data_IF_218276888732
#
_entry.id   IF_218276888732
#
_cell.length_a   1.000
_cell.length_b   1.000
_cell.length_c   1.000
_cell.angle_alpha   90.00
_cell.angle_beta   90.00
_cell.angle_gamma   90.00
#
_symmetry.space_group_name_H-M   'P 1'
#
loop_
_entity.id
_entity.type
_entity.pdbx_description
1 polymer ?
#
# COMPACT_ATOMS: atom_id res chain seq x y z
N UNK A 1 9.15 -1.31 -9.78
CA UNK A 1 9.29 -1.77 -8.45
C UNK A 1 7.53 -1.38 -7.61
N UNK A 2 7.92 -1.98 -6.83
CA UNK A 2 6.40 -2.47 -5.94
C UNK A 2 6.16 -1.14 -5.48
N UNK A 3 4.75 -0.66 -4.93
CA UNK A 3 4.33 0.40 -4.00
C UNK A 3 4.59 0.08 -2.84
N UNK A 4 4.62 -0.97 -2.06
CA UNK A 4 5.31 -0.80 -0.47
C UNK A 4 6.71 -1.29 -0.35
N UNK A 5 7.38 -1.30 -1.62
CA UNK A 5 8.84 -1.25 -1.24
C UNK A 5 8.93 0.36 -1.48
N UNK A 6 8.18 1.14 -2.29
CA UNK A 6 8.56 2.41 -2.68
C UNK A 6 8.10 3.44 -0.64
N UNK A 7 7.22 2.92 -0.56
CA UNK A 7 6.62 3.27 0.77
C UNK A 7 7.89 3.78 1.60
N UNK A 8 8.59 2.30 1.96
CA UNK A 8 9.18 1.61 2.87
C UNK A 8 10.41 2.47 2.43
N UNK A 9 11.43 2.86 1.37
CA UNK A 9 12.22 3.58 1.13
C UNK A 9 11.99 5.12 1.59
N UNK A 10 10.91 5.29 1.28
CA UNK A 10 10.44 6.87 1.34
C UNK A 10 10.52 7.17 3.30
N UNK A 11 9.93 6.39 3.82
CA UNK A 11 10.13 6.52 5.49
C UNK A 11 10.54 6.99 5.90
N UNK A 12 11.81 7.64 5.86
CA UNK A 12 12.63 8.45 6.87
C UNK A 12 12.45 10.16 6.19
N UNK A 13 12.07 10.50 5.23
CA UNK A 13 11.61 11.46 4.60
C UNK A 13 9.84 11.90 4.48
N UNK A 14 9.09 11.05 5.37
CA UNK A 14 7.94 11.43 5.77
C UNK A 14 7.34 12.18 6.75
N UNK A 15 6.76 13.41 6.89
CA UNK A 15 5.85 14.11 7.73
C UNK A 15 5.33 13.05 8.43
N UNK A 16 4.49 13.69 9.40
CA UNK A 16 4.19 12.62 10.80
C UNK A 16 2.99 12.21 10.23
N UNK A 17 2.07 12.92 9.19
CA UNK A 17 0.67 12.79 8.34
C UNK A 17 1.24 11.35 7.44
N UNK A 18 1.89 11.89 6.72
CA UNK A 18 2.89 10.80 5.86
C UNK A 18 3.08 9.33 6.30
N UNK A 19 3.71 9.23 7.80
CA UNK A 19 3.89 8.50 8.37
C UNK A 19 2.88 7.23 8.92
N UNK A 20 1.92 8.17 8.93
CA UNK A 20 0.37 7.67 9.66
C UNK A 20 -0.01 6.98 8.42
N UNK A 21 -0.02 7.67 7.22
CA UNK A 21 -0.73 6.88 5.76
C UNK A 21 0.47 5.55 5.32
N UNK A 22 1.63 6.11 5.52
CA UNK A 22 2.17 4.66 5.13
C UNK A 22 1.90 3.73 6.01
N UNK A 23 2.08 3.53 7.08
CA UNK A 23 1.82 2.39 8.27
C UNK A 23 0.74 2.02 7.70
N UNK A 24 -0.31 3.01 7.48
CA UNK A 24 -1.92 2.47 7.46
C UNK A 24 -1.77 1.46 6.29
N UNK A 25 -0.87 1.87 5.23
CA UNK A 25 -1.03 1.13 4.04
C UNK A 25 -0.37 -0.06 4.17
N UNK A 26 1.03 -0.03 4.49
CA UNK A 26 1.67 -1.15 4.83
C UNK A 26 1.05 -2.00 5.23
N UNK A 27 0.46 -2.30 6.77
CA UNK A 27 -0.21 -2.78 7.76
C UNK A 27 -2.01 -3.08 7.45
N UNK A 28 -2.59 -2.38 6.65
CA UNK A 28 -3.89 -2.74 6.38
C UNK A 28 -4.24 -2.77 4.71
N UNK A 29 -3.26 -3.33 3.72
CA UNK A 29 -3.49 -2.63 2.33
C UNK A 29 -4.70 -3.31 1.64
N UNK A 30 -5.15 -4.27 2.52
CA UNK A 30 -6.81 -5.13 1.72
C UNK A 30 -7.65 -4.45 2.32
N UNK A 31 -7.63 -3.87 3.39
CA UNK A 31 -8.96 -2.77 3.93
C UNK A 31 -8.93 -1.46 2.76
N UNK A 32 -7.76 -0.76 2.36
CA UNK A 32 -7.66 0.74 1.42
C UNK A 32 -8.98 -0.14 0.10
N UNK A 33 -8.89 -1.36 -0.02
CA UNK A 33 -9.73 -2.04 -1.16
C UNK A 33 -10.51 -1.44 -1.59
N UNK A 34 -11.74 -1.35 -0.42
CA UNK A 34 -12.81 -1.09 0.04
C UNK A 34 -13.08 0.49 0.56
N UNK A 35 -11.79 1.05 0.80
CA UNK A 35 -12.03 2.01 1.44
C UNK A 35 -11.91 3.61 0.34
N UNK A 36 -12.93 4.56 0.46
CA UNK A 36 -12.66 6.10 0.09
C UNK A 36 -11.22 6.86 0.90
N UNK A 37 -11.19 7.53 -0.02
CA UNK A 37 -10.53 8.72 0.33
C UNK A 37 -10.60 9.51 1.59
N UNK A 38 -11.80 9.52 2.55
CA UNK A 38 -12.00 10.36 3.67
C UNK A 38 -12.26 8.91 4.35
N UNK A 39 -12.25 7.46 3.97
CA UNK A 39 -12.42 6.51 5.13
C UNK A 39 -10.87 6.42 5.48
N UNK A 40 -10.31 6.20 4.65
CA UNK A 40 -8.89 6.23 4.91
C UNK A 40 -8.10 7.45 5.47
N UNK A 41 -8.58 8.69 5.57
CA UNK A 41 -8.57 9.74 5.97
C UNK A 41 -8.43 9.46 7.43
N UNK A 42 -9.88 9.23 7.35
CA UNK A 42 -10.05 8.97 9.49
C UNK A 42 -9.51 7.92 9.70
N UNK A 43 -9.43 6.48 9.37
CA UNK A 43 -8.71 5.57 9.76
C UNK A 43 -7.04 5.89 10.36
N UNK A 44 -6.29 6.62 9.11
CA UNK A 44 -4.90 7.11 9.82
C UNK A 44 -5.09 8.14 10.86
N UNK A 45 -6.18 8.64 10.62
CA UNK A 45 -5.77 10.04 11.49
C UNK A 45 -5.41 11.67 11.24
N UNK A 46 -5.81 11.66 9.97
CA UNK A 46 -5.33 12.87 9.11
C UNK A 46 -6.57 13.46 8.22
N UNK A 47 -6.49 14.34 7.57
CA UNK A 47 -7.10 14.72 6.84
C UNK A 47 -7.29 14.31 5.47
N UNK A 48 -8.31 14.57 4.70
CA UNK A 48 -8.72 13.99 3.16
C UNK A 48 -7.52 14.94 2.34
N UNK A 49 -7.60 16.24 2.10
CA UNK A 49 -6.12 16.52 1.32
C UNK A 49 -4.63 15.73 1.69
N UNK A 50 -4.41 15.58 2.89
CA UNK A 50 -3.02 14.60 3.22
C UNK A 50 -3.29 13.10 2.87
N UNK A 51 -4.61 12.91 2.73
CA UNK A 51 -4.07 11.84 1.51
C UNK A 51 -3.83 11.87 -0.01
N UNK A 52 -4.77 12.65 -0.32
CA UNK A 52 -4.02 13.12 -1.65
C UNK A 52 -2.92 13.94 -2.39
N UNK A 53 -2.31 14.16 -1.50
CA UNK A 53 -0.86 14.79 -1.16
C UNK A 53 -0.08 14.01 -1.13
N UNK A 54 -0.42 12.80 -0.45
CA UNK A 54 0.70 11.45 -0.24
C UNK A 54 0.44 10.79 -1.43
N UNK A 55 -0.68 10.65 -2.13
CA UNK A 55 -0.73 10.01 -3.25
C UNK A 55 0.41 10.60 -4.54
N UNK A 56 0.15 12.09 -4.88
CA UNK A 56 0.75 12.51 -5.49
C UNK A 56 2.32 12.73 -5.47
N UNK A 57 2.68 12.59 -3.91
CA UNK A 57 3.74 12.72 -3.53
C UNK A 57 4.60 11.46 -3.94
N UNK A 58 3.96 10.03 -4.12
CA UNK A 58 4.21 8.68 -4.52
C UNK A 58 4.46 8.90 -6.07
N UNK A 59 3.42 9.62 -6.84
CA UNK A 59 3.57 10.21 -8.33
C UNK A 59 2.72 10.06 -8.99
N UNK A 60 1.43 9.65 -8.35
CA UNK A 60 0.01 9.44 -8.69
C UNK A 60 -1.18 10.45 -8.95
N UNK A 61 -2.17 10.64 -9.68
CA UNK A 61 -2.46 11.99 -10.02
C UNK A 61 -3.35 12.19 -8.57
N UNK A 62 -3.52 11.24 -7.80
CA UNK A 62 -4.70 11.45 -6.54
C UNK A 62 -4.61 9.94 -6.05
N UNK A 63 -5.88 10.00 -5.09
CA UNK A 63 -6.08 9.12 -4.26
C UNK A 63 -6.70 7.70 -5.02
N UNK A 64 -7.68 7.98 -6.38
CA UNK A 64 -7.90 6.71 -6.79
C UNK A 64 -6.99 5.81 -8.03
N UNK A 65 -5.69 6.29 -8.26
CA UNK A 65 -4.39 6.09 -8.87
C UNK A 65 -3.20 5.39 -7.78
N UNK A 66 -3.83 6.02 -6.82
CA UNK A 66 -3.29 5.27 -5.32
C UNK A 66 -3.46 4.02 -4.72
N UNK A 67 -4.85 4.02 -4.94
CA UNK A 67 -5.70 2.81 -4.54
C UNK A 67 -5.75 1.77 -5.44
N UNK A 68 -5.61 2.04 -6.73
CA UNK A 68 -5.30 1.02 -7.99
C UNK A 68 -3.93 0.07 -7.81
N UNK A 69 -2.97 1.36 -7.42
CA UNK A 69 -1.80 0.57 -6.97
C UNK A 69 -1.39 -0.10 -5.56
N UNK A 70 -2.34 -0.11 -4.83
CA UNK A 70 -2.17 -0.67 -4.03
C UNK A 70 -3.03 -2.00 -3.77
N UNK A 71 -4.11 -1.89 -4.65
CA UNK A 71 -4.88 -3.17 -5.28
C UNK A 71 -3.96 -4.13 -6.02
N UNK A 72 -3.08 -3.49 -7.02
CA UNK A 72 -2.34 -4.09 -8.17
C UNK A 72 -0.97 -4.85 -7.24
N UNK A 73 -0.63 -4.11 -6.25
CA UNK A 73 0.48 -4.68 -5.34
C UNK A 73 0.28 -5.95 -4.62
N UNK A 74 -1.27 -6.12 -4.10
CA UNK A 74 -1.74 -6.78 -3.26
C UNK A 74 -1.69 -7.96 -3.91
N UNK A 75 -2.27 -8.30 -5.34
CA UNK A 75 -2.41 -8.76 -6.61
C UNK A 75 -1.01 -9.56 -7.13
N UNK A 76 0.02 -9.01 -6.83
CA UNK A 76 1.37 -9.30 -6.92
C UNK A 76 2.10 -9.95 -5.94
N UNK A 77 2.19 -9.81 -5.01
CA UNK A 77 2.29 -10.39 -3.16
C UNK A 77 1.43 -11.80 -3.01
N UNK A 78 0.21 -12.15 -4.09
CA UNK A 78 -0.42 -13.01 -3.35
C UNK A 78 -0.13 -14.33 -4.74
N UNK A 79 0.71 -13.54 -5.83
CA UNK A 79 1.49 -14.57 -7.04
C UNK A 79 2.30 -15.17 -6.34
N UNK A 80 3.15 -14.57 -5.46
CA UNK A 80 4.45 -15.26 -5.37
C UNK A 80 4.53 -16.20 -4.07
N UNK A 81 3.55 -16.25 -3.47
CA UNK A 81 3.23 -17.05 -2.23
C UNK A 81 3.17 -18.63 -2.65
N UNK A 82 2.79 -18.36 -4.01
CA UNK A 82 2.21 -19.80 -4.72
C UNK A 82 3.36 -20.68 -5.28
N UNK A 83 4.34 -19.94 -5.30
CA UNK A 83 5.78 -20.59 -6.30
C UNK A 83 6.45 -20.76 -5.42
N UNK A 84 6.49 -21.14 -4.03
CA UNK A 84 7.69 -21.67 -3.35
C UNK A 84 7.19 -22.93 -2.70
N UNK A 85 5.69 -23.58 -2.43
CA UNK A 85 5.25 -24.81 -1.78
C UNK A 85 5.63 -25.82 -2.75
N UNK A 86 6.00 -26.09 -3.67
CA UNK A 86 5.56 -27.37 -4.78
C UNK A 86 6.49 -28.19 -4.76
N UNK A 87 7.56 -27.94 -4.17
CA UNK A 87 9.11 -28.76 -3.86
C UNK A 87 8.79 -30.14 -2.90
N UNK A 88 7.80 -30.88 -2.94
CA UNK A 88 7.75 -31.99 -1.81
C UNK A 88 7.12 -33.09 -2.59
N UNK A 89 7.96 -33.54 -3.21
CA UNK A 89 7.30 -35.17 -3.68
C UNK A 89 8.60 -35.93 -3.82
N UNK A 90 9.48 -36.11 -3.30
CA UNK A 90 9.22 -38.07 -3.32
C UNK A 90 9.91 -38.32 -4.04
N UNK A 91 11.17 -39.03 -3.89
CA UNK A 91 12.00 -40.18 -4.99
C UNK A 91 12.86 -40.71 -3.68
N UNK A 92 12.16 -42.20 -3.52
CA UNK A 92 12.65 -43.37 -3.66
C UNK A 92 13.99 -43.48 -2.23
#
# INVERSE_FOLDING_TARGET
>A
MSLFIKIKALRASLSNSESKLADYTLNNPELIRNQSSIELASAANVSQSSVVKFAQKLGYKGFPEFKFAVVDALNQQSKQETKSTHGIHSSR
#
